data_IF_785914996762
#
_entry.id   IF_785914996762
#
_cell.length_a   1.000
_cell.length_b   1.000
_cell.length_c   1.000
_cell.angle_alpha   90.00
_cell.angle_beta   90.00
_cell.angle_gamma   90.00
#
_symmetry.space_group_name_H-M   'P 1'
#
loop_
_entity.id
_entity.type
_entity.pdbx_description
1 polymer ?
#
# COMPACT_ATOMS: atom_id res chain seq x y z
N UNK A 1 6.93 -21.88 0.80
CA UNK A 1 6.42 -21.05 -0.16
C UNK A 1 5.67 -20.11 0.35
N UNK A 2 5.87 -18.73 -0.60
CA UNK A 2 5.20 -17.65 -0.22
C UNK A 2 3.56 -16.84 -1.18
N UNK A 3 2.83 -17.04 -0.36
CA UNK A 3 1.58 -16.86 -1.13
C UNK A 3 0.87 -15.30 -0.92
N UNK A 4 0.52 -14.50 -2.12
CA UNK A 4 -0.29 -13.39 -1.85
C UNK A 4 -1.44 -13.55 -1.79
N UNK A 5 -2.37 -12.74 -1.16
CA UNK A 5 -3.82 -12.80 -1.03
C UNK A 5 -4.32 -12.08 -1.95
N UNK A 6 -4.96 -12.45 -2.63
CA UNK A 6 -6.18 -11.59 -4.02
C UNK A 6 -7.41 -11.39 -3.55
N UNK A 7 -8.20 -10.05 -3.26
CA UNK A 7 -9.41 -10.15 -2.92
C UNK A 7 -9.74 -9.11 -4.41
N UNK A 8 -11.09 -9.69 -5.12
CA UNK A 8 -11.68 -8.64 -6.22
C UNK A 8 -12.96 -7.95 -5.52
N UNK A 9 -13.23 -6.51 -5.45
CA UNK A 9 -14.71 -5.96 -5.73
C UNK A 9 -14.76 -5.90 -7.32
N UNK A 10 -15.77 -6.52 -7.84
CA UNK A 10 -16.07 -6.64 -9.57
C UNK A 10 -16.32 -5.03 -9.95
N UNK A 11 -15.79 -4.56 -10.89
CA UNK A 11 -16.47 -2.88 -11.09
C UNK A 11 -17.53 -3.58 -12.56
N UNK A 12 -18.03 -2.55 -13.07
CA UNK A 12 -19.01 -2.35 -13.58
C UNK A 12 -18.66 -2.73 -15.48
N UNK A 13 -17.29 -2.42 -15.75
CA UNK A 13 -16.63 -2.33 -16.86
C UNK A 13 -15.04 -2.98 -16.77
N UNK A 14 -14.65 -3.08 -17.73
CA UNK A 14 -13.33 -4.14 -17.63
C UNK A 14 -12.47 -3.19 -18.16
N UNK A 15 -12.13 -1.83 -16.85
CA UNK A 15 -11.43 -1.07 -16.84
C UNK A 15 -9.92 -1.93 -15.83
N UNK A 16 -8.74 -0.75 -15.84
CA UNK A 16 -7.70 -1.26 -15.22
C UNK A 16 -7.99 -1.05 -13.59
N UNK A 17 -7.63 -2.77 -12.80
CA UNK A 17 -7.83 -2.14 -11.22
C UNK A 17 -7.27 -0.69 -10.08
N UNK A 18 -7.46 -0.81 -9.47
CA UNK A 18 -7.34 0.27 -8.39
C UNK A 18 -6.88 -0.82 -7.53
N UNK A 19 -5.80 -0.86 -6.85
CA UNK A 19 -5.42 -1.91 -5.94
C UNK A 19 -4.92 -1.23 -5.02
N UNK A 20 -5.06 -1.90 -4.20
CA UNK A 20 -4.71 -1.36 -2.51
C UNK A 20 -4.11 -2.62 -2.31
N UNK A 21 -2.89 -1.90 -1.29
CA UNK A 21 -1.62 -3.46 -1.17
C UNK A 21 -1.36 -2.85 -0.05
N UNK A 22 -0.94 -3.75 0.92
CA UNK A 22 -0.51 -4.13 2.14
C UNK A 22 0.34 -5.19 2.07
N UNK A 23 1.17 -5.63 3.22
CA UNK A 23 2.01 -6.42 3.35
C UNK A 23 1.58 -7.69 4.47
N UNK A 24 1.56 -8.85 4.39
CA UNK A 24 0.90 -9.12 6.14
C UNK A 24 1.58 -10.08 6.84
N UNK A 25 3.24 -10.36 6.45
CA UNK A 25 4.31 -10.91 7.25
C UNK A 25 5.19 -9.75 8.05
N UNK A 26 5.57 -10.38 8.69
CA UNK A 26 6.54 -9.39 9.85
C UNK A 26 8.28 -9.70 10.03
N UNK A 27 8.55 -9.36 10.55
CA UNK A 27 10.51 -9.28 11.12
C UNK A 27 9.66 -10.52 12.21
N UNK A 28 11.01 -11.38 12.13
CA UNK A 28 10.92 -12.59 13.49
C UNK A 28 10.66 -12.23 14.94
N UNK A 29 10.96 -10.69 14.92
CA UNK A 29 11.17 -10.38 16.47
C UNK A 29 9.85 -9.52 17.03
N UNK A 30 9.56 -9.21 15.90
CA UNK A 30 7.79 -8.13 15.91
C UNK A 30 6.69 -8.64 15.91
N UNK A 31 5.48 -8.25 16.82
CA UNK A 31 4.00 -9.25 16.26
C UNK A 31 3.74 -8.40 15.41
N UNK A 32 4.37 -7.71 15.01
CA UNK A 32 4.02 -7.19 13.34
C UNK A 32 1.92 -5.95 13.69
N UNK A 33 1.76 -5.58 14.08
CA UNK A 33 0.56 -5.04 14.77
C UNK A 33 0.67 -3.51 13.63
N UNK A 34 1.93 -2.92 14.23
CA UNK A 34 1.67 -1.60 13.45
C UNK A 34 2.52 -1.97 11.34
N UNK A 35 3.36 -2.70 11.69
CA UNK A 35 4.06 -3.20 10.80
C UNK A 35 3.99 -4.59 9.95
N UNK A 36 2.92 -4.70 9.06
CA UNK A 36 1.97 -3.94 8.53
C UNK A 36 0.36 -4.24 9.12
N UNK A 37 0.50 -4.86 10.08
CA UNK A 37 -1.03 -5.72 10.32
C UNK A 37 -1.87 -4.25 10.05
N UNK A 38 -1.57 -3.25 10.67
CA UNK A 38 -2.63 -2.52 10.24
C UNK A 38 -2.99 -1.77 8.93
N UNK A 39 -2.36 -1.55 7.99
CA UNK A 39 -2.38 -1.84 6.52
C UNK A 39 -3.23 -2.82 6.40
N UNK A 40 -2.70 -3.91 6.32
CA UNK A 40 -4.02 -5.11 6.63
C UNK A 40 -5.12 -5.02 6.95
N UNK A 41 -5.61 -4.51 8.28
CA UNK A 41 -7.05 -4.07 8.69
C UNK A 41 -7.31 -3.14 8.25
N UNK A 42 -6.66 -1.77 7.95
CA UNK A 42 -7.45 -0.96 7.05
C UNK A 42 -7.86 -1.23 5.72
N UNK A 43 -7.53 -2.22 4.69
CA UNK A 43 -7.65 -2.58 3.48
C UNK A 43 -9.27 -3.53 4.03
N UNK A 44 -9.10 -4.09 4.39
CA UNK A 44 -10.10 -5.63 5.00
C UNK A 44 -11.35 -4.12 5.22
N UNK A 45 -11.32 -3.42 5.98
CA UNK A 45 -12.22 -2.39 6.45
C UNK A 45 -12.68 -1.49 5.39
N UNK A 46 -11.87 -0.94 4.79
CA UNK A 46 -11.95 -0.30 3.18
C UNK A 46 -12.83 -1.14 2.30
N UNK A 47 -12.68 -2.06 2.42
CA UNK A 47 -13.24 -3.71 1.39
C UNK A 47 -14.31 -3.59 1.55
N UNK A 48 -14.72 -4.14 3.21
CA UNK A 48 -15.99 -4.19 3.76
C UNK A 48 -16.96 -2.79 3.65
N UNK A 49 -16.59 -1.64 3.62
CA UNK A 49 -17.18 -0.27 3.70
C UNK A 49 -17.83 -0.25 1.91
N UNK A 50 -16.77 0.04 1.18
CA UNK A 50 -16.25 -0.06 -0.52
C UNK A 50 -17.44 -1.33 -1.23
N UNK A 51 -17.62 -2.37 -0.15
CA UNK A 51 -18.97 -3.14 -1.00
C UNK A 51 -20.30 -3.11 -0.81
N UNK A 52 -20.50 -1.90 0.31
CA UNK A 52 -21.48 -1.17 0.48
C UNK A 52 -22.27 -0.67 -0.50
N UNK A 53 -21.14 0.05 -1.18
CA UNK A 53 -21.69 1.43 -1.90
C UNK A 53 -21.36 0.56 -3.76
N UNK A 54 -21.29 -0.59 -3.86
CA UNK A 54 -20.75 -1.06 -4.80
C UNK A 54 -22.09 -1.35 -5.78
N UNK A 55 -21.90 -1.22 -7.16
CA UNK A 55 -20.73 -1.70 -8.06
C UNK A 55 -20.28 -0.15 -8.44
N UNK A 56 -18.85 -0.21 -8.33
CA UNK A 56 -18.35 1.22 -8.98
C UNK A 56 -17.39 0.70 -10.21
N UNK A 57 -17.76 1.70 -10.88
CA UNK A 57 -16.80 1.58 -12.41
C UNK A 57 -15.92 1.10 -12.68
N UNK A 58 -14.59 1.13 -11.74
CA UNK A 58 -13.24 0.32 -12.16
C UNK A 58 -13.72 -1.00 -10.72
N UNK A 59 -13.35 -2.11 -11.49
CA UNK A 59 -13.01 -2.89 -10.30
C UNK A 59 -11.81 -2.63 -9.06
N UNK A 60 -11.87 -3.22 -8.44
CA UNK A 60 -10.98 -2.31 -7.00
C UNK A 60 -10.25 -4.08 -6.13
N UNK A 61 -8.80 -3.94 -6.23
CA UNK A 61 -8.23 -5.27 -6.33
C UNK A 61 -7.39 -5.00 -4.79
N UNK A 62 -7.78 -6.08 -3.82
CA UNK A 62 -7.24 -6.15 -2.52
C UNK A 62 -6.15 -7.03 -2.67
N UNK A 63 -4.71 -6.92 -2.87
CA UNK A 63 -3.70 -7.38 -2.44
C UNK A 63 -3.13 -7.38 -1.44
N UNK A 64 -3.17 -8.67 -0.56
CA UNK A 64 -2.04 -8.29 0.73
C UNK A 64 -0.57 -9.41 0.22
N UNK A 65 0.63 -8.85 0.16
CA UNK A 65 1.66 -9.03 -0.16
C UNK A 65 2.34 -9.92 1.04
N UNK A 66 3.35 -11.50 0.63
CA UNK A 66 3.63 -12.02 1.46
C UNK A 66 5.28 -11.52 1.58
N UNK A 67 5.91 -11.89 2.22
CA UNK A 67 7.76 -11.83 2.34
C UNK A 67 8.15 -10.42 2.09
N UNK A 68 7.60 -9.40 2.36
CA UNK A 68 8.05 -7.60 2.06
C UNK A 68 9.24 -7.69 2.82
N UNK A 69 9.19 -8.13 4.02
CA UNK A 69 10.00 -8.30 4.99
C UNK A 69 11.58 -9.22 4.13
N UNK A 70 11.53 -9.93 3.52
CA UNK A 70 12.22 -11.10 3.30
C UNK A 70 12.90 -10.21 1.75
N UNK A 71 12.50 -9.25 1.63
CA UNK A 71 12.79 -8.32 0.22
C UNK A 71 12.09 -8.38 -1.15
N UNK A 72 10.56 -7.80 -0.57
CA UNK A 72 9.58 -7.72 -1.41
C UNK A 72 9.37 -9.35 -2.77
N UNK A 73 9.55 -10.14 -1.77
CA UNK A 73 9.53 -11.27 -2.25
C UNK A 73 8.15 -11.52 -3.50
N UNK A 74 7.02 -11.25 -2.46
CA UNK A 74 5.62 -11.37 -2.84
C UNK A 74 5.41 -10.25 -4.05
N UNK A 75 5.33 -8.88 -3.33
CA UNK A 75 5.10 -8.19 -4.73
C UNK A 75 6.04 -8.40 -6.28
N UNK A 76 7.28 -8.53 -6.13
CA UNK A 76 8.18 -9.20 -7.14
C UNK A 76 7.24 -10.12 -7.75
N UNK A 77 7.68 -11.50 -7.35
CA UNK A 77 6.64 -12.33 -7.62
C UNK A 77 5.10 -11.98 -8.44
N UNK A 78 4.26 -11.39 -8.07
CA UNK A 78 3.20 -10.49 -8.13
C UNK A 78 3.30 -10.10 -9.39
N UNK A 79 4.04 -8.86 -9.49
CA UNK A 79 3.92 -7.13 -10.44
C UNK A 79 4.78 -8.40 -11.62
N UNK A 80 5.95 -9.34 -11.24
CA UNK A 80 6.40 -9.80 -12.91
C UNK A 80 5.40 -10.62 -13.11
N UNK A 81 5.12 -11.54 -12.83
CA UNK A 81 4.88 -13.06 -13.10
C UNK A 81 3.16 -13.08 -12.84
N UNK A 82 2.43 -12.54 -12.25
CA UNK A 82 1.47 -13.07 -12.07
C UNK A 82 0.30 -12.50 -12.95
N UNK A 83 -0.52 -12.91 -13.97
CA UNK A 83 -1.56 -12.60 -15.12
C UNK A 83 -2.49 -10.86 -14.78
N UNK A 84 -2.70 -10.93 -13.60
CA UNK A 84 -3.36 -9.63 -12.75
C UNK A 84 -2.76 -8.34 -12.85
N UNK A 85 -1.62 -8.60 -12.95
CA UNK A 85 -0.56 -7.72 -12.83
C UNK A 85 -0.36 -6.46 -13.90
N UNK A 86 -0.97 -7.19 -15.08
CA UNK A 86 -0.85 -6.30 -16.36
C UNK A 86 -1.88 -5.31 -16.33
N UNK A 87 -3.31 -5.98 -15.23
CA UNK A 87 -4.28 -5.09 -15.57
C UNK A 87 -4.38 -4.48 -14.38
N UNK A 88 -3.17 -3.93 -13.69
CA UNK A 88 -3.32 -3.17 -12.15
C UNK A 88 -3.33 -1.82 -13.01
N UNK A 89 -3.87 -0.42 -13.17
CA UNK A 89 -3.67 1.23 -13.46
C UNK A 89 -3.17 1.85 -11.93
N UNK A 90 -3.25 1.55 -11.03
CA UNK A 90 -2.97 2.54 -9.93
C UNK A 90 -2.89 1.56 -8.68
N UNK A 91 -1.93 1.63 -7.90
CA UNK A 91 -2.06 1.62 -6.65
C UNK A 91 -1.75 2.17 -5.34
N UNK A 92 -2.54 1.85 -4.07
CA UNK A 92 -2.27 2.92 -3.08
C UNK A 92 -2.03 1.50 -2.41
N UNK A 93 -0.71 1.61 -1.52
CA UNK A 93 -0.01 1.38 -0.84
C UNK A 93 -0.26 1.78 0.81
N UNK A 94 -0.17 1.50 2.09
CA UNK A 94 -0.85 1.51 3.22
C UNK A 94 0.39 0.51 3.98
N UNK A 95 1.54 1.09 4.87
CA UNK A 95 2.36 1.03 5.34
C UNK A 95 2.70 1.61 6.65
N UNK A 96 3.05 0.79 7.54
CA UNK A 96 3.06 1.35 9.40
C UNK A 96 4.68 1.12 9.88
N UNK A 97 5.78 2.47 9.57
CA UNK A 97 6.71 2.78 9.54
C UNK A 97 6.96 2.76 11.51
N UNK A 98 5.97 2.61 12.22
CA UNK A 98 5.70 3.15 13.77
C UNK A 98 4.45 2.27 14.15
N UNK A 99 4.29 2.76 15.92
CA UNK A 99 2.82 2.46 16.47
C UNK A 99 1.72 3.34 16.56
N UNK A 100 2.12 4.75 16.03
CA UNK A 100 0.99 5.53 16.04
C UNK A 100 1.01 6.78 15.28
N UNK A 101 0.66 7.55 14.98
CA UNK A 101 0.09 8.80 13.98
C UNK A 101 -0.97 8.58 13.37
N UNK A 102 -1.05 9.67 12.88
CA UNK A 102 -1.69 9.81 11.05
C UNK A 102 -1.19 9.21 10.05
N UNK A 103 -1.88 8.39 9.59
CA UNK A 103 -1.42 8.05 8.01
C UNK A 103 -1.11 9.47 7.00
N UNK A 104 -0.05 9.36 6.50
CA UNK A 104 0.68 10.60 5.66
C UNK A 104 0.18 9.95 4.29
N UNK A 105 0.90 10.53 3.00
CA UNK A 105 1.47 9.85 1.47
C UNK A 105 2.72 10.72 2.09
N UNK A 106 3.86 9.40 1.57
CA UNK A 106 4.73 9.81 1.93
C UNK A 106 5.88 9.59 0.66
N UNK A 107 5.37 8.87 -0.29
CA UNK A 107 5.86 8.87 -1.25
C UNK A 107 4.65 8.80 -2.84
N UNK A 108 5.12 9.03 -4.04
CA UNK A 108 4.21 9.01 -5.10
C UNK A 108 4.86 8.92 -5.66
N UNK A 109 4.63 8.32 -6.97
CA UNK A 109 5.14 7.49 -8.78
C UNK A 109 5.20 9.45 -9.14
N UNK A 110 5.99 8.91 -10.46
CA UNK A 110 6.15 10.22 -10.58
C UNK A 110 5.27 11.32 -12.07
N UNK A 111 3.99 10.07 -12.11
CA UNK A 111 3.32 11.05 -12.95
C UNK A 111 1.85 11.06 -12.05
N UNK A 112 2.18 11.95 -10.88
CA UNK A 112 1.00 12.13 -9.84
C UNK A 112 0.09 12.96 -9.59
N UNK A 113 0.25 13.97 -10.48
CA UNK A 113 -0.25 15.13 -10.27
C UNK A 113 -2.44 14.78 -10.20
N UNK A 114 -2.99 14.13 -10.98
CA UNK A 114 -4.32 13.72 -10.94
C UNK A 114 -4.72 12.92 -9.55
N UNK A 115 -3.67 12.39 -8.97
CA UNK A 115 -3.40 11.27 -7.91
C UNK A 115 -3.74 12.43 -6.71
N UNK A 116 -2.59 13.60 -6.45
CA UNK A 116 -2.74 14.99 -5.76
C UNK A 116 -3.96 15.17 -5.68
N UNK A 117 -4.31 15.70 -6.67
CA UNK A 117 -5.33 16.39 -7.10
C UNK A 117 -6.55 15.67 -6.30
N UNK A 118 -6.97 14.37 -6.59
CA UNK A 118 -8.04 13.78 -6.09
C UNK A 118 -7.64 13.68 -4.74
N UNK A 119 -6.55 13.26 -3.88
CA UNK A 119 -6.43 13.23 -2.34
C UNK A 119 -6.77 14.67 -1.48
N UNK A 120 -6.66 15.79 -2.45
CA UNK A 120 -6.85 17.35 -1.74
C UNK A 120 -7.91 17.43 -1.98
N UNK A 121 -9.35 17.00 -2.88
CA UNK A 121 -10.19 17.43 -2.96
C UNK A 121 -11.52 16.45 -1.83
N UNK A 122 -10.92 15.58 -1.80
CA UNK A 122 -11.68 14.51 -0.74
C UNK A 122 -11.44 14.43 0.80
N UNK A 123 -10.10 15.08 0.96
CA UNK A 123 -9.76 15.30 2.55
C UNK A 123 -9.31 16.50 2.66
N UNK A 124 -10.56 17.34 3.94
CA UNK A 124 -10.56 18.17 4.79
C UNK A 124 -8.95 18.52 5.17
N UNK A 125 -8.14 17.43 5.54
CA UNK A 125 -6.94 17.59 5.96
C UNK A 125 -5.95 16.73 5.42
N UNK A 126 -5.51 16.96 3.73
CA UNK A 126 -4.34 15.79 3.71
C UNK A 126 -3.21 15.84 4.05
N UNK A 127 -3.07 14.73 4.58
CA UNK A 127 -1.17 15.21 5.43
C UNK A 127 -0.62 14.29 4.20
N UNK A 128 0.38 15.03 3.71
CA UNK A 128 1.59 14.79 3.06
C UNK A 128 2.37 15.40 3.00
N UNK A 129 4.31 15.63 3.07
CA UNK A 129 5.29 16.18 3.07
C UNK A 129 5.82 15.76 1.69
N UNK A 130 5.73 17.16 1.03
CA UNK A 130 6.68 17.04 -0.50
C UNK A 130 8.24 16.61 -0.24
N UNK A 131 8.87 17.29 0.91
CA UNK A 131 9.94 16.45 1.08
C UNK A 131 10.41 15.18 1.76
N UNK A 132 8.99 14.61 1.93
CA UNK A 132 9.22 13.06 2.25
C UNK A 132 9.89 11.95 1.22
N UNK A 133 9.61 12.43 -0.03
CA UNK A 133 9.88 11.75 -1.05
C UNK A 133 11.71 12.20 -1.39
N UNK A 134 11.99 12.94 -1.51
CA UNK A 134 13.54 13.38 -1.90
C UNK A 134 14.39 12.68 -0.24
N UNK A 135 13.76 12.66 1.13
CA UNK A 135 14.04 11.66 2.18
C UNK A 135 13.99 10.36 2.00
N UNK A 136 13.10 9.91 1.32
CA UNK A 136 12.89 8.67 0.94
C UNK A 136 14.08 7.98 0.26
N UNK A 137 14.34 8.67 -1.11
CA UNK A 137 15.30 8.32 -2.18
C UNK A 137 16.54 8.48 -1.34
N UNK A 138 16.54 8.63 -0.21
CA UNK A 138 18.05 8.81 0.12
C UNK A 138 18.25 7.40 1.22
N UNK A 139 17.02 7.00 1.49
CA UNK A 139 17.29 6.07 3.19
C UNK A 139 17.13 4.56 2.32
N UNK A 140 17.78 3.75 2.96
CA UNK A 140 17.94 2.39 2.84
C UNK A 140 16.68 1.43 2.53
N UNK A 141 15.46 2.08 3.43
CA UNK A 141 14.20 1.17 2.76
C UNK A 141 13.50 1.26 1.53
N UNK A 142 13.10 0.52 1.43
CA UNK A 142 12.40 0.45 0.53
C UNK A 142 10.65 -0.53 0.75
N UNK A 143 10.02 -0.25 -0.10
CA UNK A 143 8.65 -0.91 0.02
C UNK A 143 8.14 -1.70 -1.07
N UNK A 144 6.90 -2.52 -0.66
CA UNK A 144 6.31 -3.34 -2.06
C UNK A 144 6.39 -2.28 -2.99
N UNK A 145 5.51 -0.96 -2.58
CA UNK A 145 5.42 0.04 -3.86
C UNK A 145 6.60 0.69 -5.16
N UNK A 146 7.41 0.08 -4.36
CA UNK A 146 8.96 0.08 -5.42
C UNK A 146 8.88 -0.69 -6.74
N UNK A 147 8.35 -1.84 -6.30
CA UNK A 147 8.02 -3.13 -6.81
C UNK A 147 6.82 -2.28 -7.80
N UNK A 148 5.70 -1.94 -7.94
CA UNK A 148 5.02 -1.28 -8.53
C UNK A 148 5.54 -0.13 -9.44
N UNK A 149 6.07 0.68 -8.99
CA UNK A 149 6.98 1.86 -9.44
C UNK A 149 7.71 1.42 -10.90
N UNK A 150 8.63 0.10 -10.31
CA UNK A 150 9.35 -0.62 -11.36
C UNK A 150 8.70 -0.95 -12.48
N UNK A 151 7.36 -1.86 -12.39
CA UNK A 151 6.33 -2.01 -13.03
C UNK A 151 5.95 -1.03 -13.95
N UNK A 152 6.31 0.29 -14.12
CA UNK A 152 6.04 1.74 -14.65
C UNK A 152 4.07 1.88 -14.19
N UNK A 153 3.62 1.37 -13.03
CA UNK A 153 2.56 1.38 -12.28
C UNK A 153 1.98 3.03 -11.37
N UNK A 154 1.18 3.60 -11.91
CA UNK A 154 1.01 4.85 -11.33
C UNK A 154 0.72 4.16 -9.70
N UNK A 155 0.70 5.10 -8.53
CA UNK A 155 0.54 4.98 -7.30
C UNK A 155 0.78 6.04 -6.39
N UNK A 156 0.27 5.59 -4.92
CA UNK A 156 0.89 6.60 -3.73
C UNK A 156 1.19 5.33 -2.72
N UNK A 157 2.09 5.99 -1.84
CA UNK A 157 2.56 5.19 -0.79
C UNK A 157 2.10 5.89 0.75
N UNK A 158 1.05 5.60 1.56
CA UNK A 158 1.03 5.78 2.71
C UNK A 158 1.54 5.07 3.94
N UNK A 159 2.19 5.98 4.82
CA UNK A 159 2.87 5.51 5.99
C UNK A 159 2.28 6.55 7.30
N UNK A 160 1.90 6.00 8.44
CA UNK A 160 2.47 6.22 9.58
C UNK A 160 3.65 6.33 10.30
N UNK A 161 4.22 7.42 11.00
CA UNK A 161 5.73 7.21 11.46
C UNK A 161 5.60 7.86 13.01
N UNK A 162 4.42 7.71 13.68
CA UNK A 162 4.45 8.06 15.28
C UNK A 162 5.30 6.40 16.08
N UNK A 163 6.00 7.11 16.91
CA UNK A 163 7.14 6.07 18.09
C UNK A 163 7.73 4.89 16.81
N UNK A 164 8.52 5.47 16.54
CA UNK A 164 9.13 4.68 15.52
C UNK A 164 10.37 4.25 15.89
N UNK A 165 10.35 4.38 17.27
CA UNK A 165 11.27 3.07 18.16
C UNK A 165 10.46 1.69 18.49
N UNK A 166 9.42 1.66 18.25
CA UNK A 166 8.87 0.49 18.50
C UNK A 166 8.72 -0.08 16.87
N UNK A 167 9.26 0.11 15.78
CA UNK A 167 9.54 -0.46 14.68
C UNK A 167 10.03 -1.45 14.55
N UNK A 168 10.04 -2.36 13.74
CA UNK A 168 10.89 -3.65 13.98
C UNK A 168 10.85 -4.22 15.51
N UNK A 169 10.76 -4.36 16.43
CA UNK A 169 10.66 -4.62 18.12
C UNK A 169 9.66 -5.48 18.50
N UNK A 170 9.66 -5.84 19.75
CA UNK A 170 9.00 -6.34 20.60
C UNK A 170 7.79 -5.75 20.79
N UNK A 171 7.90 -4.50 20.61
CA UNK A 171 6.64 -3.32 20.96
C UNK A 171 6.00 -3.51 19.79
N UNK A 172 6.17 -3.76 18.41
CA UNK A 172 5.22 -3.65 17.72
C UNK A 172 3.97 -4.04 17.95
N UNK A 173 2.97 -3.82 18.58
CA UNK A 173 1.75 -4.15 18.96
C UNK A 173 0.76 -3.51 19.42
#
# INVERSE_FOLDING_TARGET
AHYDKIGIIPGQEELPFLALMAHYDSVPMAPGAGDDGAGVVAILEAARVLKLDAPYKHPIMLLLTDAEEGGLIGAEAFFNQHPLAKKVGIVLNVEGSGTSGGSMVFRTSDKNELLLNSLSHDHDHPYGFSLSKEIFKRMPNDTDFSVAERANISGMDFAFVGERNHYHTPNDN
#
